data_IF_923208875586
#
_entry.id   IF_923208875586
#
_cell.length_a   1.000
_cell.length_b   1.000
_cell.length_c   1.000
_cell.angle_alpha   90.00
_cell.angle_beta   90.00
_cell.angle_gamma   90.00
#
_symmetry.space_group_name_H-M   'P 1'
#
loop_
_entity.id
_entity.type
_entity.pdbx_description
1 polymer ?
#
# COMPACT_ATOMS: atom_id res chain seq x y z
N UNK A 1 -3.40 -12.61 -35.28
CA UNK A 1 -4.04 -11.90 -34.27
C UNK A 1 -3.78 -12.83 -33.06
N UNK A 2 -2.88 -12.88 -32.45
CA UNK A 2 -2.58 -13.21 -31.21
C UNK A 2 -2.86 -12.64 -30.58
N UNK A 3 -4.12 -12.56 -29.26
CA UNK A 3 -4.19 -12.12 -27.76
C UNK A 3 -3.54 -12.85 -26.53
N UNK A 4 -2.14 -11.87 -26.77
CA UNK A 4 -1.46 -12.56 -25.10
C UNK A 4 -2.50 -12.34 -23.96
N UNK A 5 -3.13 -13.21 -23.75
CA UNK A 5 -3.30 -12.70 -21.92
C UNK A 5 -2.12 -12.78 -21.36
N UNK A 6 -1.54 -11.57 -21.29
CA UNK A 6 -0.80 -11.05 -19.72
C UNK A 6 -1.66 -12.04 -18.90
N UNK A 7 -1.33 -12.96 -17.68
CA UNK A 7 -2.12 -13.43 -16.50
C UNK A 7 -1.38 -12.47 -15.78
N UNK A 8 -2.68 -11.63 -14.92
CA UNK A 8 -2.03 -11.02 -13.46
C UNK A 8 -3.14 -11.18 -12.51
N UNK A 9 -2.28 -11.13 -11.49
CA UNK A 9 -2.56 -11.45 -9.92
C UNK A 9 -2.68 -9.69 -9.43
N UNK A 10 -3.91 -9.47 -8.73
CA UNK A 10 -4.15 -8.35 -8.69
C UNK A 10 -2.97 -8.09 -6.76
N UNK A 11 -3.08 -7.69 -6.17
CA UNK A 11 -1.92 -7.25 -4.55
C UNK A 11 -3.29 -7.96 -3.70
N UNK A 12 -2.02 -8.22 -2.60
CA UNK A 12 -3.40 -8.07 -1.58
C UNK A 12 -2.80 -7.11 -0.58
N UNK A 13 -3.39 -6.23 -0.37
CA UNK A 13 -2.69 -4.57 0.63
C UNK A 13 -3.03 -5.17 2.11
N UNK A 14 -2.17 -4.30 2.91
CA UNK A 14 -2.19 -4.32 4.02
C UNK A 14 -1.59 -3.46 4.61
N UNK A 15 -2.21 -2.32 5.25
CA UNK A 15 -2.22 -1.69 6.07
C UNK A 15 -1.79 -0.99 7.55
N UNK A 16 -0.74 -0.73 8.10
CA UNK A 16 -0.49 -0.93 9.43
C UNK A 16 0.09 -0.10 9.83
N UNK A 17 0.15 0.51 11.80
CA UNK A 17 1.31 0.87 12.21
C UNK A 17 2.08 0.18 12.72
N UNK A 18 3.58 0.93 12.24
CA UNK A 18 4.90 0.38 12.46
C UNK A 18 5.17 0.71 14.15
N UNK A 19 5.36 2.34 14.03
CA UNK A 19 5.36 2.88 15.12
C UNK A 19 4.15 3.56 15.70
N UNK A 20 3.38 3.35 16.69
CA UNK A 20 2.65 4.72 17.68
C UNK A 20 2.74 5.93 17.47
N UNK A 21 1.97 6.20 17.48
CA UNK A 21 1.82 8.17 18.05
C UNK A 21 2.14 7.95 19.33
N UNK A 22 3.33 8.45 19.80
CA UNK A 22 3.25 8.77 21.29
C UNK A 22 4.89 9.75 21.23
N UNK A 23 4.82 10.49 22.22
CA UNK A 23 5.95 11.50 22.90
C UNK A 23 6.19 12.44 21.90
N UNK A 24 8.27 12.08 21.40
CA UNK A 24 8.73 13.22 20.80
C UNK A 24 9.19 12.83 19.28
N UNK A 25 9.04 11.13 19.13
CA UNK A 25 9.22 10.57 17.98
C UNK A 25 7.84 10.65 16.92
N UNK A 26 8.07 10.90 15.67
CA UNK A 26 7.24 10.25 14.33
C UNK A 26 6.40 9.04 14.82
N UNK A 27 5.20 8.99 14.01
CA UNK A 27 4.28 7.67 13.78
C UNK A 27 5.14 7.06 12.21
N UNK A 28 4.81 6.34 12.37
CA UNK A 28 4.68 5.37 10.92
C UNK A 28 3.96 4.59 10.73
N UNK A 29 3.64 4.62 9.60
CA UNK A 29 2.82 3.32 8.72
C UNK A 29 3.41 2.62 7.66
N UNK A 30 2.78 1.52 8.01
CA UNK A 30 3.64 0.85 6.78
C UNK A 30 2.30 0.04 5.63
N UNK A 31 2.24 0.32 4.30
CA UNK A 31 1.91 -0.21 3.58
C UNK A 31 2.51 -1.16 2.40
N UNK A 32 1.57 -2.51 2.83
CA UNK A 32 2.77 -3.96 2.08
C UNK A 32 1.35 -4.24 0.93
N UNK A 33 2.22 -4.59 -0.22
CA UNK A 33 1.67 -5.07 -1.27
C UNK A 33 2.22 -6.42 -1.21
N UNK A 34 1.02 -7.80 -1.61
CA UNK A 34 2.29 -9.11 -1.39
C UNK A 34 1.08 -9.72 -2.66
N UNK A 35 1.85 -10.99 -2.99
CA UNK A 35 1.63 -11.87 -4.17
C UNK A 35 0.95 -11.11 -5.06
N UNK A 36 1.72 -10.10 -6.28
CA UNK A 36 1.55 -9.52 -7.12
C UNK A 36 2.21 -10.21 -8.35
N UNK A 37 1.54 -10.25 -9.44
CA UNK A 37 2.24 -10.57 -10.63
C UNK A 37 1.69 -10.28 -11.82
N UNK A 38 2.30 -9.28 -12.72
CA UNK A 38 3.68 -9.08 -12.55
C UNK A 38 4.31 -8.33 -12.29
N UNK A 39 5.84 -8.33 -12.07
CA UNK A 39 6.54 -7.12 -11.59
C UNK A 39 5.85 -5.62 -11.61
N UNK A 40 6.32 -4.94 -11.55
CA UNK A 40 5.30 -3.48 -11.87
C UNK A 40 4.59 -2.85 -11.15
N UNK A 41 4.32 -2.14 -9.82
CA UNK A 41 3.61 -2.09 -8.88
C UNK A 41 3.73 -0.36 -8.57
N UNK A 42 2.87 0.65 -8.41
CA UNK A 42 2.85 2.02 -7.89
C UNK A 42 2.15 1.80 -6.22
N UNK A 43 2.81 1.78 -5.56
CA UNK A 43 2.37 2.37 -4.06
C UNK A 43 2.35 3.64 -4.14
N UNK A 44 1.50 4.38 -3.68
CA UNK A 44 1.90 5.70 -3.27
C UNK A 44 0.73 6.73 -1.83
N UNK A 45 1.24 7.23 -0.86
CA UNK A 45 0.42 7.85 -0.11
C UNK A 45 -0.10 9.02 -0.43
N UNK A 46 -1.12 8.90 0.37
CA UNK A 46 -1.87 10.67 0.09
C UNK A 46 -2.08 10.95 1.52
N UNK A 47 -2.25 12.32 1.72
CA UNK A 47 -2.55 12.74 2.89
C UNK A 47 -3.61 13.37 2.13
N UNK A 48 -4.88 13.97 2.73
CA UNK A 48 -6.28 14.56 2.34
C UNK A 48 -6.47 14.82 0.70
N UNK A 49 -6.43 13.88 0.13
CA UNK A 49 -6.69 13.54 -1.04
C UNK A 49 -5.45 13.71 -2.36
N UNK A 50 -4.19 14.59 -1.48
CA UNK A 50 -3.15 14.91 -2.45
C UNK A 50 -2.15 13.59 -1.88
N UNK A 51 -1.45 13.91 -3.03
CA UNK A 51 -0.19 12.58 -3.51
C UNK A 51 1.03 13.30 -2.36
N UNK A 52 1.63 12.68 -1.54
CA UNK A 52 2.59 12.75 -0.64
C UNK A 52 3.80 12.27 -1.05
N UNK A 53 4.97 12.56 -1.19
CA UNK A 53 6.36 11.95 -1.60
C UNK A 53 7.37 12.35 -0.71
N UNK A 54 7.27 13.20 0.17
CA UNK A 54 8.37 13.16 1.49
C UNK A 54 8.20 12.18 2.03
N UNK A 55 9.01 11.94 3.25
CA UNK A 55 8.75 11.29 4.51
C UNK A 55 8.29 9.95 3.78
N UNK A 56 8.16 9.23 2.55
CA UNK A 56 8.18 8.24 2.73
C UNK A 56 9.44 7.25 1.76
N UNK A 57 9.57 5.95 2.26
CA UNK A 57 10.33 5.29 2.13
C UNK A 57 9.63 3.70 1.35
N UNK A 58 10.35 3.30 0.64
CA UNK A 58 9.93 2.23 -0.35
C UNK A 58 11.00 1.02 -0.28
N UNK A 59 10.55 -0.39 0.10
CA UNK A 59 11.54 -1.49 -0.44
C UNK A 59 11.75 -1.31 -2.14
N UNK A 60 12.47 -2.15 -2.81
CA UNK A 60 12.51 -2.56 -4.06
C UNK A 60 11.64 -3.84 -4.41
N UNK A 61 10.66 -4.54 -5.55
CA UNK A 61 9.92 -5.14 -5.35
C UNK A 61 10.64 -6.55 -5.43
N UNK A 62 10.17 -7.31 -4.45
CA UNK A 62 10.80 -8.46 -4.05
C UNK A 62 10.35 -9.93 -4.32
N UNK A 63 10.95 -11.05 -5.27
CA UNK A 63 10.25 -12.05 -5.54
C UNK A 63 9.91 -12.79 -3.97
N UNK A 64 9.31 -13.76 -4.06
CA UNK A 64 8.69 -14.47 -2.96
C UNK A 64 9.18 -15.84 -3.11
N UNK A 65 9.93 -16.29 -4.50
CA UNK A 65 10.77 -17.50 -4.81
C UNK A 65 8.78 -18.21 -5.84
N UNK A 66 7.92 -18.26 -5.39
CA UNK A 66 6.97 -18.84 -6.25
C UNK A 66 6.44 -17.83 -7.18
N UNK A 67 7.33 -17.08 -8.23
CA UNK A 67 6.63 -15.93 -9.03
C UNK A 67 6.25 -15.11 -9.03
N UNK A 68 5.63 -14.80 -7.57
CA UNK A 68 4.90 -14.15 -7.13
C UNK A 68 5.91 -12.39 -6.23
N UNK A 69 5.46 -11.79 -6.23
CA UNK A 69 6.29 -10.19 -5.66
C UNK A 69 5.79 -9.86 -4.48
N UNK A 70 6.36 -8.61 -3.95
CA UNK A 70 5.89 -8.22 -2.40
C UNK A 70 6.84 -6.72 -2.59
N UNK A 71 6.36 -6.08 -2.05
CA UNK A 71 6.99 -4.23 -1.80
C UNK A 71 6.41 -3.48 -0.52
N UNK A 72 7.00 -2.91 0.54
CA UNK A 72 6.98 -2.34 1.19
C UNK A 72 6.67 -0.88 1.18
N UNK A 73 6.11 -0.24 1.23
CA UNK A 73 6.32 0.84 1.46
C UNK A 73 5.82 2.05 3.08
N UNK A 74 6.68 2.73 3.64
CA UNK A 74 6.44 3.62 4.93
C UNK A 74 6.40 4.89 4.54
N UNK A 75 5.55 5.62 5.70
CA UNK A 75 5.01 7.03 5.82
C UNK A 75 5.68 7.63 7.28
N UNK A 76 6.49 8.54 7.00
CA UNK A 76 6.52 8.51 8.40
C UNK A 76 5.72 9.67 8.59
N UNK A 77 5.07 10.10 9.70
CA UNK A 77 4.25 11.54 9.90
C UNK A 77 3.77 11.97 11.41
N UNK A 78 3.69 13.11 11.85
CA UNK A 78 3.37 13.89 12.85
C UNK A 78 1.25 13.56 12.59
N UNK A 79 0.93 12.97 13.74
CA UNK A 79 -0.50 12.73 13.08
C UNK A 79 -1.07 14.27 13.77
N UNK A 80 -2.47 14.37 12.69
CA UNK A 80 -3.10 15.78 13.35
C UNK A 80 -4.32 15.52 12.74
N UNK A 81 -5.21 16.27 13.93
CA UNK A 81 -6.63 16.34 14.22
C UNK A 81 -7.40 16.33 12.69
N UNK A 82 -7.79 14.91 12.23
CA UNK A 82 -8.78 15.54 11.01
C UNK A 82 -8.31 15.07 10.03
N UNK A 83 -7.01 14.94 9.77
CA UNK A 83 -6.24 14.53 8.80
C UNK A 83 -6.84 12.99 8.14
N UNK A 84 -6.65 12.62 7.16
CA UNK A 84 -7.06 11.42 5.89
C UNK A 84 -5.28 10.83 5.61
N UNK A 85 -5.07 9.89 5.75
CA UNK A 85 -3.97 9.17 5.55
C UNK A 85 -4.64 8.17 4.88
N UNK A 86 -4.52 7.65 3.81
CA UNK A 86 -4.30 6.86 2.96
C UNK A 86 -3.20 6.08 1.94
N UNK A 87 -3.01 4.53 2.07
CA UNK A 87 -2.16 4.05 0.87
C UNK A 87 -2.72 3.59 -0.44
N UNK A 88 -2.41 4.04 -1.39
CA UNK A 88 -2.88 3.89 -2.73
C UNK A 88 -1.87 2.96 -3.57
N UNK A 89 -2.73 1.50 -4.07
CA UNK A 89 -2.04 0.68 -4.70
C UNK A 89 -2.34 0.52 -6.13
N UNK A 90 -1.77 0.63 -7.51
CA UNK A 90 -2.27 0.41 -8.47
C UNK A 90 -0.93 -0.28 -9.38
N UNK A 91 -1.72 -1.39 -9.93
CA UNK A 91 -1.06 -2.67 -10.57
C UNK A 91 -1.70 -2.61 -11.89
N UNK A 92 -0.88 -3.92 -12.84
CA UNK A 92 -1.59 -4.13 -13.98
C UNK A 92 -2.95 -5.28 -13.82
N UNK A 93 -2.51 -5.71 -12.59
CA UNK A 93 -3.52 -6.56 -12.61
C UNK A 93 -5.19 -6.28 -11.47
N UNK A 94 -5.30 -4.37 -11.65
CA UNK A 94 -6.50 -4.05 -11.36
C UNK A 94 -7.11 -3.27 -11.99
N UNK A 95 -8.14 -3.36 -12.32
CA UNK A 95 -9.41 -2.22 -13.02
C UNK A 95 -9.26 -1.03 -12.11
N UNK A 96 -9.10 -0.97 -10.87
CA UNK A 96 -8.76 0.65 -9.99
C UNK A 96 -8.09 0.48 -9.22
N UNK A 97 -7.43 1.37 -8.56
CA UNK A 97 -6.50 1.39 -7.92
C UNK A 97 -7.01 1.26 -6.61
N UNK A 98 -6.66 0.13 -5.55
CA UNK A 98 -6.90 0.05 -4.56
C UNK A 98 -6.73 1.24 -3.07
N UNK A 99 -7.29 1.11 -2.55
CA UNK A 99 -7.36 3.24 -1.23
C UNK A 99 -7.63 2.81 -0.24
N UNK A 100 -6.84 2.13 0.50
CA UNK A 100 -6.66 2.03 2.04
C UNK A 100 -7.03 3.04 3.14
N UNK A 101 -7.52 3.84 3.47
CA UNK A 101 -7.82 4.54 4.59
C UNK A 101 -7.20 3.82 6.20
N UNK A 102 -6.37 5.57 6.86
CA UNK A 102 -5.41 4.71 8.28
C UNK A 102 -6.69 4.47 9.49
N UNK A 103 -6.92 4.00 10.29
CA UNK A 103 -7.87 4.61 11.21
C UNK A 103 -9.21 3.35 10.37
N UNK A 104 -9.71 3.35 9.55
CA UNK A 104 -10.52 2.73 8.82
C UNK A 104 -10.73 1.53 8.98
N UNK A 105 -9.88 0.95 9.14
CA UNK A 105 -9.85 -0.58 8.58
C UNK A 105 -9.86 -1.40 9.74
N UNK A 106 -10.71 -1.37 10.69
CA UNK A 106 -11.21 -2.66 12.16
C UNK A 106 -12.29 -3.55 10.87
N UNK A 107 -12.87 -3.60 9.83
CA UNK A 107 -14.16 -4.25 9.61
C UNK A 107 -14.16 -4.46 8.03
N UNK A 108 -12.61 -4.43 7.53
CA UNK A 108 -12.44 -5.29 6.11
C UNK A 108 -12.25 -6.61 5.71
N UNK A 109 -12.23 -7.45 6.91
CA UNK A 109 -11.64 -8.69 7.38
C UNK A 109 -12.82 -9.79 8.08
N UNK A 110 -13.59 -9.52 7.87
CA UNK A 110 -14.99 -10.44 8.76
C UNK A 110 -15.88 -10.28 6.99
N UNK A 111 -16.86 -10.97 6.69
CA UNK A 111 -17.71 -11.17 5.63
C UNK A 111 -16.90 -11.07 4.06
N UNK A 112 -16.77 -12.36 3.84
CA UNK A 112 -17.01 -13.61 2.76
C UNK A 112 -16.02 -14.71 2.95
#
# INVERSE_FOLDING_TARGET
MLRCYCYSVPPKVKLSSVTQAGGRHPAVLMCSAYRFYPHGIKVSWMRNGAVVKTDVTSTEEMPNGDWYYQIHSELEYTPKSGEKISCAVDHAGLTKPIIIDWGKTKYLFFLT
#
